data_IF_179643084833
#
_entry.id   IF_179643084833
#
_cell.length_a   1.000
_cell.length_b   1.000
_cell.length_c   1.000
_cell.angle_alpha   90.00
_cell.angle_beta   90.00
_cell.angle_gamma   90.00
#
_symmetry.space_group_name_H-M   'P 1'
#
loop_
_entity.id
_entity.type
_entity.pdbx_description
1 polymer ?
#
# COMPACT_ATOMS: atom_id res chain seq x y z
N UNK A 1 -28.20 -15.00 -25.78
CA UNK A 1 -27.09 -15.10 -24.33
C UNK A 1 -25.76 -14.85 -24.79
N UNK A 2 -25.26 -14.13 -24.28
CA UNK A 2 -23.89 -13.88 -24.44
C UNK A 2 -23.21 -15.00 -23.93
N UNK A 3 -22.11 -15.70 -24.59
CA UNK A 3 -21.40 -16.43 -24.53
C UNK A 3 -20.27 -16.34 -23.01
N UNK A 4 -20.46 -16.74 -22.19
CA UNK A 4 -19.16 -16.27 -20.29
C UNK A 4 -18.24 -16.74 -20.79
N UNK A 5 -17.60 -16.41 -21.57
CA UNK A 5 -15.91 -16.69 -21.98
C UNK A 5 -15.11 -17.00 -20.78
N UNK A 6 -14.37 -18.02 -21.37
CA UNK A 6 -13.35 -18.61 -20.49
C UNK A 6 -12.33 -17.81 -20.05
N UNK A 7 -12.57 -16.53 -20.80
CA UNK A 7 -11.49 -15.49 -20.09
C UNK A 7 -11.61 -14.94 -18.54
N UNK A 8 -12.62 -15.12 -18.17
CA UNK A 8 -13.36 -14.98 -16.72
C UNK A 8 -12.47 -15.48 -15.45
N UNK A 9 -12.57 -16.70 -16.17
CA UNK A 9 -11.45 -17.62 -14.94
C UNK A 9 -10.22 -17.19 -14.97
N UNK A 10 -9.64 -17.46 -16.11
CA UNK A 10 -8.00 -16.47 -16.05
C UNK A 10 -7.76 -15.29 -15.63
N UNK A 11 -8.90 -14.46 -15.74
CA UNK A 11 -9.12 -13.22 -14.99
C UNK A 11 -8.62 -13.33 -13.84
N UNK A 12 -9.28 -14.09 -12.84
CA UNK A 12 -10.17 -14.38 -11.44
C UNK A 12 -8.72 -15.10 -10.56
N UNK A 13 -8.08 -15.88 -11.83
CA UNK A 13 -6.96 -16.65 -11.17
C UNK A 13 -5.61 -15.69 -11.14
N UNK A 14 -5.93 -14.46 -12.35
CA UNK A 14 -4.66 -13.78 -12.31
C UNK A 14 -4.74 -12.46 -11.30
N UNK A 15 -5.61 -12.15 -10.47
CA UNK A 15 -6.53 -10.92 -9.34
C UNK A 15 -5.85 -11.97 -8.56
N UNK A 16 -6.04 -13.47 -8.20
CA UNK A 16 -5.80 -13.85 -7.11
C UNK A 16 -4.22 -13.83 -6.84
N UNK A 17 -3.63 -14.38 -7.57
CA UNK A 17 -2.08 -14.47 -7.77
C UNK A 17 -1.64 -12.82 -7.99
N UNK A 18 -1.98 -12.10 -8.05
CA UNK A 18 -1.40 -10.48 -7.79
C UNK A 18 -1.93 -10.03 -6.41
N UNK A 19 -3.21 -10.55 -5.96
CA UNK A 19 -3.48 -10.36 -4.40
C UNK A 19 -2.59 -10.55 -3.68
N UNK A 20 -2.67 -11.91 -3.63
CA UNK A 20 -1.73 -13.16 -3.18
C UNK A 20 -0.10 -12.54 -2.74
N UNK A 21 0.29 -11.65 -4.20
CA UNK A 21 1.74 -11.84 -4.32
C UNK A 21 1.93 -10.34 -3.81
N UNK A 22 1.26 -9.06 -3.78
CA UNK A 22 1.33 -8.18 -3.64
C UNK A 22 0.77 -8.01 -1.71
N UNK A 23 0.00 -8.33 -1.94
CA UNK A 23 -0.80 -8.39 -0.23
C UNK A 23 0.20 -8.70 0.51
N UNK A 24 0.64 -10.40 0.44
CA UNK A 24 1.67 -11.06 1.50
C UNK A 24 2.77 -10.05 1.64
N UNK A 25 3.47 -9.77 0.38
CA UNK A 25 4.84 -8.28 0.17
C UNK A 25 3.82 -7.16 0.95
N UNK A 26 3.41 -6.43 0.89
CA UNK A 26 3.27 -5.33 1.84
C UNK A 26 2.64 -5.99 3.20
N UNK A 27 2.09 -7.25 3.59
CA UNK A 27 2.15 -7.37 4.93
C UNK A 27 3.20 -7.62 5.67
N UNK A 28 3.99 -8.54 4.85
CA UNK A 28 5.61 -8.45 5.67
C UNK A 28 5.88 -7.63 5.97
N UNK A 29 6.36 -6.11 5.33
CA UNK A 29 7.06 -4.65 5.49
C UNK A 29 5.91 -3.97 6.51
N UNK A 30 4.09 -4.17 6.76
CA UNK A 30 3.95 -3.70 7.75
C UNK A 30 4.49 -4.41 9.60
N UNK A 31 4.26 -5.88 9.09
CA UNK A 31 4.96 -6.48 10.20
C UNK A 31 6.31 -6.22 10.69
N UNK A 32 7.33 -6.22 9.78
CA UNK A 32 8.30 -5.38 9.76
C UNK A 32 8.60 -4.50 10.67
N UNK A 33 7.72 -3.16 10.01
CA UNK A 33 7.54 -1.69 11.07
C UNK A 33 7.11 -2.12 12.27
N UNK A 34 5.84 -2.91 12.65
CA UNK A 34 5.19 -3.12 13.75
C UNK A 34 5.33 -3.63 15.10
N UNK A 35 6.12 -4.84 14.27
CA UNK A 35 6.16 -6.00 15.49
C UNK A 35 7.26 -6.83 15.64
N UNK A 36 8.56 -5.95 14.31
CA UNK A 36 9.95 -6.27 14.25
C UNK A 36 9.94 -7.87 13.85
N UNK A 37 8.87 -8.07 13.21
CA UNK A 37 8.97 -9.72 12.41
C UNK A 37 9.54 -9.91 11.49
N UNK A 38 10.39 -10.57 11.22
CA UNK A 38 11.02 -11.24 9.27
C UNK A 38 12.84 -10.19 9.71
N UNK A 39 13.07 -9.64 11.24
CA UNK A 39 14.69 -9.09 11.23
C UNK A 39 14.18 -7.61 11.49
N UNK A 40 12.97 -6.94 10.91
CA UNK A 40 12.56 -5.86 11.29
C UNK A 40 12.77 -4.71 12.27
N UNK A 41 13.01 -3.69 12.25
CA UNK A 41 12.73 -2.41 13.37
C UNK A 41 11.97 -2.83 14.19
N UNK A 42 10.77 -2.96 14.34
CA UNK A 42 9.59 -3.24 15.26
C UNK A 42 9.09 -1.02 15.32
N UNK A 43 7.78 -0.93 16.15
CA UNK A 43 7.40 0.44 15.71
C UNK A 43 8.70 1.42 16.31
N UNK A 44 9.54 1.10 17.68
CA UNK A 44 10.43 1.89 18.07
C UNK A 44 11.61 2.15 16.88
N UNK A 45 11.87 1.20 15.96
CA UNK A 45 13.16 1.35 15.04
C UNK A 45 12.06 2.60 13.78
N UNK A 46 11.59 1.73 13.90
CA UNK A 46 10.27 2.75 12.56
C UNK A 46 10.33 4.23 12.78
N UNK A 47 10.10 4.56 14.36
CA UNK A 47 9.83 5.71 14.52
C UNK A 47 11.23 6.52 14.42
N UNK A 48 11.68 6.05 15.03
CA UNK A 48 13.12 6.63 14.73
C UNK A 48 13.69 6.79 13.35
N UNK A 49 13.22 5.70 12.47
CA UNK A 49 13.43 5.95 10.82
C UNK A 49 12.96 7.43 10.47
N UNK A 50 11.68 7.19 10.62
CA UNK A 50 10.66 8.52 10.21
C UNK A 50 10.70 9.86 11.10
N UNK A 51 11.94 9.99 11.85
CA UNK A 51 12.03 11.23 12.78
C UNK A 51 13.28 11.58 11.43
N UNK A 52 14.39 10.94 11.62
CA UNK A 52 15.59 11.05 10.52
C UNK A 52 15.02 11.37 8.86
N UNK A 53 13.68 10.92 8.55
CA UNK A 53 13.23 11.23 7.41
C UNK A 53 12.46 12.53 6.95
N UNK A 54 11.76 13.42 8.67
CA UNK A 54 11.23 13.96 8.42
C UNK A 54 10.20 13.79 8.23
N UNK A 55 9.29 13.05 8.30
CA UNK A 55 8.26 12.38 9.12
C UNK A 55 7.91 13.20 10.37
N UNK A 56 6.78 14.14 10.40
CA UNK A 56 6.41 14.63 11.86
C UNK A 56 4.95 14.32 11.63
N UNK A 57 4.13 14.07 12.92
CA UNK A 57 4.84 13.68 14.28
C UNK A 57 5.10 11.56 13.91
N UNK A 58 6.36 11.72 14.26
CA UNK A 58 7.16 10.67 13.89
C UNK A 58 6.52 8.84 14.27
N UNK A 59 5.86 9.11 15.62
CA UNK A 59 4.93 8.20 15.66
C UNK A 59 4.15 7.96 15.17
N UNK A 60 3.55 8.75 14.78
CA UNK A 60 2.09 8.77 13.61
C UNK A 60 2.08 8.10 12.75
N UNK A 61 3.45 9.02 11.90
CA UNK A 61 3.65 8.64 10.78
C UNK A 61 4.54 6.96 10.86
N UNK A 62 4.97 6.38 12.08
CA UNK A 62 5.20 5.14 11.67
C UNK A 62 4.26 4.38 12.16
N UNK A 63 2.94 4.61 12.48
CA UNK A 63 2.05 3.70 12.90
C UNK A 63 1.23 3.31 12.09
N UNK A 64 0.70 4.84 11.00
CA UNK A 64 0.48 4.73 9.90
C UNK A 64 1.07 4.14 8.96
N UNK A 65 2.05 4.05 8.50
CA UNK A 65 2.76 3.45 7.18
C UNK A 65 2.90 1.87 8.14
N UNK A 66 2.99 1.51 8.77
CA UNK A 66 2.88 0.11 9.39
C UNK A 66 2.01 -0.59 9.30
N UNK A 67 0.78 0.40 9.72
CA UNK A 67 -0.87 0.01 9.30
C UNK A 67 -1.43 0.01 7.55
N UNK A 68 -0.84 0.64 6.80
CA UNK A 68 -1.30 1.04 6.00
C UNK A 68 -0.64 -0.39 4.78
N UNK A 69 0.15 -0.60 5.43
CA UNK A 69 1.55 -2.24 4.87
C UNK A 69 0.57 -3.23 5.16
N UNK A 70 0.16 -2.98 6.68
CA UNK A 70 -0.03 -4.74 7.10
C UNK A 70 -1.60 -5.03 6.80
N UNK A 71 -2.30 -3.44 6.40
CA UNK A 71 -3.31 -4.31 5.63
C UNK A 71 -3.28 -4.94 4.38
N UNK A 72 -2.25 -4.87 3.77
CA UNK A 72 -1.75 -6.00 2.83
C UNK A 72 -2.48 -7.82 2.90
N UNK A 73 -2.44 -7.68 4.10
CA UNK A 73 -3.14 -9.50 4.52
C UNK A 73 -4.18 -8.91 4.11
N UNK A 74 -5.47 -8.25 4.67
CA UNK A 74 -6.43 -8.07 3.64
C UNK A 74 -6.66 -8.38 2.36
N UNK A 75 -5.60 -7.74 1.73
CA UNK A 75 -5.60 -7.71 0.25
C UNK A 75 -5.44 -8.94 -0.01
N UNK A 76 -4.34 -9.63 0.40
CA UNK A 76 -4.17 -11.30 0.03
C UNK A 76 -5.23 -11.67 0.48
N UNK A 77 -6.06 -12.36 1.68
CA UNK A 77 -7.80 -12.51 1.65
C UNK A 77 -8.81 -12.32 1.18
N UNK A 78 -8.43 -11.10 0.29
CA UNK A 78 -9.49 -10.87 -0.47
C UNK A 78 -10.86 -9.81 0.73
N UNK A 79 -10.29 -9.42 1.26
CA UNK A 79 -11.23 -8.70 2.93
C UNK A 79 -11.12 -7.17 2.36
N UNK A 80 -12.45 -6.35 1.96
CA UNK A 80 -12.08 -4.91 1.54
C UNK A 80 -10.94 -4.43 0.76
N UNK A 81 -10.64 -5.06 -0.12
CA UNK A 81 -9.75 -5.59 -1.28
C UNK A 81 -8.96 -4.21 -1.73
N UNK A 82 -10.57 -3.25 -1.91
CA UNK A 82 -10.63 -2.21 -2.63
C UNK A 82 -9.95 -1.27 -1.65
N UNK A 83 -10.59 -0.71 -0.47
CA UNK A 83 -10.16 0.22 0.40
C UNK A 83 -8.57 -0.33 0.97
N UNK A 84 -8.43 -1.11 1.18
CA UNK A 84 -6.89 -1.99 1.70
C UNK A 84 -5.77 -1.98 0.79
N UNK A 85 -6.23 -2.18 -0.30
CA UNK A 85 -4.99 -1.75 -2.09
C UNK A 85 -4.94 0.03 -1.64
N UNK A 86 -5.79 0.29 -1.82
CA UNK A 86 -5.34 1.96 -1.96
C UNK A 86 -4.72 2.56 -0.86
N UNK A 87 -5.35 1.89 0.64
CA UNK A 87 -4.12 2.39 1.69
C UNK A 87 -2.80 2.10 1.56
N UNK A 88 -2.38 0.32 0.99
CA UNK A 88 -0.79 0.37 0.59
C UNK A 88 -0.35 1.01 -0.59
N UNK A 89 -1.19 1.49 -1.55
CA UNK A 89 -1.06 2.43 -2.69
C UNK A 89 -0.42 3.79 -1.96
N UNK A 90 -0.98 4.40 -0.90
CA UNK A 90 -0.71 5.81 -0.57
C UNK A 90 0.77 5.57 0.32
N UNK A 91 1.23 4.42 0.81
CA UNK A 91 2.31 3.88 1.73
C UNK A 91 3.12 4.20 0.76
N UNK A 92 2.75 3.18 -0.36
CA UNK A 92 4.18 3.37 -1.57
C UNK A 92 4.39 4.86 -2.37
N UNK A 93 3.31 5.46 -2.26
CA UNK A 93 3.57 6.87 -2.95
C UNK A 93 4.41 7.34 -1.63
N UNK A 94 4.30 7.38 -0.56
CA UNK A 94 5.39 8.36 0.49
C UNK A 94 6.85 7.54 0.38
N UNK A 95 6.68 6.18 -0.06
CA UNK A 95 8.43 5.36 0.39
C UNK A 95 9.22 5.66 -1.15
N UNK A 96 8.11 6.02 -2.16
CA UNK A 96 8.72 6.39 -3.54
C UNK A 96 9.57 7.69 -3.56
N UNK A 97 8.60 8.80 -2.62
CA UNK A 97 9.22 9.66 -2.77
C UNK A 97 10.46 10.30 -1.32
N UNK A 98 10.78 9.44 -0.72
CA UNK A 98 11.75 9.10 0.30
C UNK A 98 12.92 8.57 -0.84
N UNK A 99 12.61 7.63 -1.64
CA UNK A 99 13.41 7.18 -2.56
C UNK A 99 13.90 7.34 -3.48
N UNK A 100 13.16 8.94 -4.12
CA UNK A 100 13.37 9.45 -5.29
C UNK A 100 14.76 9.90 -5.55
N UNK A 101 15.48 10.42 -4.39
CA UNK A 101 16.93 11.38 -4.58
C UNK A 101 18.13 9.91 -5.02
N UNK A 102 17.88 9.09 -4.75
CA UNK A 102 18.94 7.96 -5.42
C UNK A 102 18.67 7.13 -6.35
N UNK A 103 17.49 8.10 -7.41
CA UNK A 103 17.15 7.24 -8.63
C UNK A 103 16.46 6.42 -8.78
N UNK A 104 15.92 5.66 -10.22
CA UNK A 104 14.84 5.17 -10.68
C UNK A 104 15.19 3.50 -9.66
N UNK A 105 16.68 2.46 -10.08
CA UNK A 105 16.18 1.12 -9.71
C UNK A 105 17.01 1.08 -8.51
N UNK A 106 16.40 -0.22 -7.68
CA UNK A 106 16.30 -0.81 -6.36
C UNK A 106 17.57 -0.52 -6.03
N UNK A 107 18.54 -1.67 -6.73
CA UNK A 107 19.84 -1.90 -6.61
C UNK A 107 20.53 -0.39 -5.95
N UNK A 108 20.28 0.50 -6.68
CA UNK A 108 20.74 1.86 -5.88
C UNK A 108 20.37 2.58 -4.61
N UNK A 109 19.12 1.94 -3.95
CA UNK A 109 17.93 2.65 -3.47
C UNK A 109 17.12 3.34 -3.33
N UNK A 110 16.76 3.39 -5.48
CA UNK A 110 15.76 4.19 -6.01
C UNK A 110 14.05 3.61 -5.88
N UNK A 111 13.43 4.34 -6.46
CA UNK A 111 12.03 4.36 -6.25
C UNK A 111 11.28 3.08 -7.10
N UNK A 112 12.01 2.33 -7.68
CA UNK A 112 11.77 1.13 -8.61
C UNK A 112 10.81 0.40 -7.64
N UNK A 113 11.04 -0.42 -6.55
CA UNK A 113 10.00 -1.19 -5.84
C UNK A 113 8.93 -0.51 -5.11
N UNK A 114 8.96 0.53 -4.33
CA UNK A 114 7.78 1.04 -4.07
C UNK A 114 6.99 1.90 -5.35
N UNK A 115 7.54 1.79 -6.78
CA UNK A 115 6.94 2.06 -7.73
C UNK A 115 5.97 1.13 -8.30
N UNK A 116 6.47 -0.18 -8.55
CA UNK A 116 6.07 -1.28 -8.87
C UNK A 116 4.58 -1.99 -8.28
N UNK A 117 4.99 -1.84 -6.62
CA UNK A 117 3.96 -2.16 -5.73
C UNK A 117 3.09 -1.44 -5.78
N UNK A 118 3.04 -0.19 -6.00
CA UNK A 118 2.09 0.97 -5.14
C UNK A 118 1.14 0.76 -6.84
N UNK A 119 1.90 1.10 -7.89
CA UNK A 119 0.80 0.83 -9.32
C UNK A 119 0.39 -0.59 -9.06
N UNK A 120 0.95 -1.95 -8.69
CA UNK A 120 0.21 -3.28 -8.21
C UNK A 120 -1.07 -3.48 -7.43
N UNK A 121 -0.82 -2.25 -6.23
CA UNK A 121 -1.87 -2.01 -5.36
C UNK A 121 -2.72 -1.06 -5.84
N UNK A 122 -2.73 -0.39 -6.20
CA UNK A 122 -3.53 0.82 -6.98
C UNK A 122 -4.67 0.20 -8.32
N UNK A 123 -4.09 -0.76 -9.13
CA UNK A 123 -4.60 -1.92 -10.11
C UNK A 123 -5.62 -2.70 -9.34
N UNK A 124 -5.06 -2.93 -7.83
CA UNK A 124 -6.18 -3.85 -7.26
C UNK A 124 -7.37 -3.33 -6.80
N UNK A 125 -7.06 -2.01 -6.58
CA UNK A 125 -8.10 -1.03 -5.79
C UNK A 125 -8.93 -0.77 -6.91
N UNK A 126 -8.83 -0.59 -7.97
CA UNK A 126 -9.88 -0.60 -9.34
C UNK A 126 -10.41 -1.55 -9.85
N UNK A 127 -9.81 -2.76 -9.84
CA UNK A 127 -10.00 -4.38 -10.47
C UNK A 127 -11.01 -4.56 -9.30
N UNK A 128 -10.43 -4.56 -8.05
CA UNK A 128 -11.95 -5.53 -7.19
C UNK A 128 -10.74 -6.79 -7.08
N UNK A 129 -11.17 -7.28 -5.52
CA UNK A 129 -10.58 -8.41 -5.37
C UNK A 129 -10.84 -9.48 -6.08
N UNK A 130 -11.70 -9.85 -7.75
CA UNK A 130 -11.99 -10.69 -8.29
C UNK A 130 -12.57 -12.00 -7.53
N UNK A 131 -13.26 -13.41 -7.99
CA UNK A 131 -14.69 -13.92 -7.48
C UNK A 131 -13.86 -14.99 -6.00
N UNK A 132 -12.33 -15.23 -6.39
CA UNK A 132 -11.71 -15.98 -5.37
C UNK A 132 -11.19 -15.08 -4.20
N UNK A 133 -12.46 -14.64 -3.69
CA UNK A 133 -12.13 -13.78 -2.58
C UNK A 133 -12.95 -13.88 -1.40
N UNK A 134 -12.97 -13.27 -0.27
CA UNK A 134 -14.55 -13.40 0.99
C UNK A 134 -14.94 -12.01 0.12
N UNK A 135 -14.22 -10.70 -0.06
CA UNK A 135 -15.62 -9.77 -0.62
C UNK A 135 -16.82 -10.48 -1.29
N UNK A 136 -16.31 -11.31 -2.39
CA UNK A 136 -17.24 -11.94 -3.45
C UNK A 136 -17.75 -12.97 -2.40
N UNK A 137 -17.73 -13.94 -1.67
CA UNK A 137 -18.45 -14.97 -0.94
C UNK A 137 -20.04 -13.80 0.17
N UNK A 138 -19.19 -12.62 0.51
CA UNK A 138 -19.93 -12.10 1.46
C UNK A 138 -20.44 -10.84 0.75
N UNK A 139 -20.29 -11.18 -0.04
CA UNK A 139 -20.84 -9.82 -1.20
C UNK A 139 -20.79 -8.44 -0.40
N UNK A 140 -19.26 -7.75 0.18
CA UNK A 140 -18.89 -6.59 0.70
C UNK A 140 -19.35 -5.34 0.25
N UNK A 141 -19.59 -4.80 0.93
CA UNK A 141 -19.94 -3.47 0.02
C UNK A 141 -19.09 -2.09 -0.22
N UNK A 142 -17.68 -2.48 0.47
CA UNK A 142 -16.84 -1.52 -0.01
C UNK A 142 -16.20 -2.53 -1.20
N UNK A 143 -16.67 -3.67 -2.11
CA UNK A 143 -16.34 -4.20 -3.38
C UNK A 143 -16.92 -3.57 -4.20
N UNK A 144 -17.84 -2.25 -4.10
CA UNK A 144 -18.48 -1.44 -5.15
C UNK A 144 -17.30 -0.94 -5.61
N UNK A 145 -17.22 -0.76 -7.12
CA UNK A 145 -16.29 -0.05 -8.43
C UNK A 145 -15.95 1.56 -8.00
N UNK A 146 -17.16 2.38 -6.95
CA UNK A 146 -16.74 3.46 -6.76
C UNK A 146 -16.02 3.53 -5.17
N UNK A 147 -16.23 2.77 -4.70
CA UNK A 147 -15.44 2.71 -3.01
C UNK A 147 -14.15 2.52 -3.63
N UNK A 148 -13.60 1.76 -4.42
CA UNK A 148 -12.03 1.68 -4.96
C UNK A 148 -11.75 3.03 -5.45
N UNK A 149 -12.40 4.24 -6.11
CA UNK A 149 -11.73 5.31 -6.56
C UNK A 149 -11.98 6.23 -6.00
N UNK A 150 -12.91 6.50 -4.74
CA UNK A 150 -12.63 6.93 -3.57
C UNK A 150 -11.61 7.08 -2.51
N UNK A 151 -11.27 5.91 -2.18
CA UNK A 151 -10.24 5.00 -1.72
C UNK A 151 -8.72 5.85 -2.21
N UNK A 152 -8.85 5.31 -3.13
CA UNK A 152 -7.84 6.04 -3.98
C UNK A 152 -7.20 7.34 -3.40
N UNK A 153 -8.23 8.40 -4.27
CA UNK A 153 -8.47 9.57 -3.96
C UNK A 153 -7.96 10.25 -2.74
N UNK A 154 -8.74 9.58 -1.37
CA UNK A 154 -8.70 9.69 -0.08
C UNK A 154 -7.09 9.65 -0.29
N UNK A 155 -6.60 8.34 -0.30
CA UNK A 155 -5.34 7.59 0.06
C UNK A 155 -4.42 8.32 -0.68
N UNK A 156 -4.39 8.97 -1.78
CA UNK A 156 -3.27 10.11 -2.15
C UNK A 156 -3.13 11.64 -2.17
N UNK A 157 -4.57 11.94 -1.54
CA UNK A 157 -4.30 13.07 -0.60
C UNK A 157 -4.00 13.02 0.61
N UNK A 158 -4.09 12.14 1.28
CA UNK A 158 -3.49 11.93 2.74
C UNK A 158 -2.21 12.01 2.29
N UNK A 159 -1.40 10.79 1.00
CA UNK A 159 -0.01 10.53 1.07
C UNK A 159 0.34 12.28 0.76
N UNK A 160 0.30 12.84 -0.03
CA UNK A 160 -0.08 14.24 -0.36
C UNK A 160 0.17 15.23 0.46
N UNK A 161 -0.78 15.34 1.50
CA UNK A 161 -1.02 15.69 3.23
C UNK A 161 0.68 15.59 3.86
N UNK A 162 0.48 13.94 3.72
CA UNK A 162 1.96 14.01 4.82
C UNK A 162 3.06 14.29 4.22
N UNK A 163 3.32 14.55 2.50
CA UNK A 163 4.55 14.51 2.49
C UNK A 163 4.40 16.05 2.19
N UNK A 164 3.64 16.80 1.67
CA UNK A 164 3.91 18.29 2.14
C UNK A 164 4.38 18.69 3.92
N UNK A 165 3.72 18.00 4.65
CA UNK A 165 4.42 18.51 5.95
C UNK A 165 5.76 18.02 6.46
N UNK A 166 6.28 16.74 5.60
CA UNK A 166 7.23 16.00 5.45
C UNK A 166 8.37 17.29 5.08
N UNK A 167 8.09 17.39 3.99
CA UNK A 167 8.66 18.68 3.16
C UNK A 167 9.04 20.16 3.80
N UNK A 168 7.94 20.53 4.77
CA UNK A 168 7.94 21.58 5.30
C UNK A 168 8.89 21.23 6.77
N UNK A 169 8.82 20.09 7.41
CA UNK A 169 10.08 19.88 8.33
C UNK A 169 11.00 19.84 8.01
N UNK A 170 11.52 19.57 6.77
CA UNK A 170 12.69 19.28 6.70
C UNK A 170 13.60 20.89 5.81
N UNK A 171 12.53 21.68 5.60
CA UNK A 171 12.95 23.07 5.63
C UNK A 171 13.16 23.72 6.26
N UNK A 172 12.24 23.40 7.81
CA UNK A 172 13.13 24.07 9.07
C UNK A 172 13.97 23.35 9.34
N UNK A 173 14.73 22.39 9.52
CA UNK A 173 16.01 21.43 9.99
C UNK A 173 17.40 22.19 9.29
N UNK A 174 17.31 23.05 7.78
CA UNK A 174 18.09 23.51 7.13
C UNK A 174 18.24 25.21 6.97
N UNK A 175 17.28 26.01 8.08
CA UNK A 175 17.48 27.15 8.03
C UNK A 175 17.93 27.90 9.42
#
# INVERSE_FOLDING_TARGET
MPKKTTNSRALDAGLLTLRVAVGATLFAHGAQKLLGWFGGPGIDGTTAGMQHMGFEPAKTSAVAAGVSEAAGGLVALGVGTRVAAAAGAAAMIAAADVHRPSGFFAQEGGFEYPAVLGLASAALALTGPGRYSVDAVVKHPLSREGAGIAALVASAAGAAGVLTRRKKALALKVG
#
